data_IF_943138327601
#
_entry.id   IF_943138327601
#
_cell.length_a   1.000
_cell.length_b   1.000
_cell.length_c   1.000
_cell.angle_alpha   90.00
_cell.angle_beta   90.00
_cell.angle_gamma   90.00
#
_symmetry.space_group_name_H-M   'P 1'
#
loop_
_entity.id
_entity.type
_entity.pdbx_description
1 polymer ?
#
# COMPACT_ATOMS: atom_id res chain seq x y z
N UNK A 1 -39.03 -24.88 -16.39
CA UNK A 1 -38.32 -25.90 -15.99
C UNK A 1 -36.62 -25.03 -16.86
N UNK A 2 -36.55 -24.53 -15.75
CA UNK A 2 -35.61 -24.99 -14.90
C UNK A 2 -34.05 -25.30 -15.01
N UNK A 3 -32.96 -24.22 -15.13
CA UNK A 3 -31.91 -24.18 -14.30
C UNK A 3 -30.93 -24.59 -14.70
N UNK A 4 -29.59 -24.21 -14.78
CA UNK A 4 -28.14 -24.51 -15.75
C UNK A 4 -27.43 -23.16 -15.45
N UNK A 5 -27.18 -22.89 -13.78
CA UNK A 5 -26.48 -22.32 -12.89
C UNK A 5 -24.92 -22.36 -13.57
N UNK A 6 -24.41 -20.38 -13.08
CA UNK A 6 -23.27 -20.17 -12.46
C UNK A 6 -22.30 -20.80 -12.22
N UNK A 7 -20.62 -20.74 -13.01
CA UNK A 7 -20.00 -21.05 -12.36
C UNK A 7 -18.81 -20.45 -11.96
N UNK A 8 -18.89 -19.49 -10.53
CA UNK A 8 -17.96 -19.08 -9.65
C UNK A 8 -17.47 -19.24 -8.56
N UNK A 9 -16.30 -20.11 -8.70
CA UNK A 9 -15.61 -20.98 -7.70
C UNK A 9 -14.21 -20.74 -7.81
N UNK A 10 -13.76 -19.61 -7.12
CA UNK A 10 -12.25 -19.83 -5.81
C UNK A 10 -11.06 -20.16 -6.65
N UNK A 11 -10.29 -19.46 -7.23
CA UNK A 11 -8.59 -19.58 -6.81
C UNK A 11 -8.38 -18.64 -5.30
N UNK A 12 -8.80 -19.47 -4.29
CA UNK A 12 -8.42 -19.63 -2.88
C UNK A 12 -6.43 -20.42 -3.09
N UNK A 13 -5.96 -19.10 -3.06
CA UNK A 13 -4.07 -20.01 -3.22
C UNK A 13 -4.76 -21.00 -2.24
N UNK A 14 -3.77 -22.63 -2.50
CA UNK A 14 -3.96 -23.02 -1.62
C UNK A 14 -3.54 -23.68 -0.29
N UNK A 15 -2.72 -22.54 0.28
CA UNK A 15 -2.13 -22.02 1.55
C UNK A 15 -3.53 -21.82 2.69
N UNK A 16 -4.72 -21.53 2.10
CA UNK A 16 -5.69 -21.16 2.76
C UNK A 16 -6.09 -22.09 3.38
N UNK A 17 -6.29 -23.34 2.52
CA UNK A 17 -6.89 -24.63 3.37
C UNK A 17 -5.83 -25.55 4.20
N UNK A 18 -4.78 -25.05 4.55
CA UNK A 18 -3.95 -26.12 5.42
C UNK A 18 -4.24 -25.61 6.95
N UNK A 19 -4.62 -24.87 7.29
CA UNK A 19 -4.37 -23.75 8.25
C UNK A 19 -5.68 -24.10 9.35
N UNK A 20 -6.26 -25.78 8.99
CA UNK A 20 -7.27 -26.36 10.33
C UNK A 20 -5.68 -27.09 11.22
N UNK A 21 -5.56 -26.92 12.33
CA UNK A 21 -4.49 -26.96 13.22
C UNK A 21 -3.04 -26.77 13.85
N UNK A 22 -2.87 -25.28 13.65
CA UNK A 22 -1.51 -25.03 13.98
C UNK A 22 -1.79 -23.75 15.75
N UNK A 23 -0.92 -24.45 16.44
CA UNK A 23 -0.29 -23.78 17.73
C UNK A 23 -0.06 -22.20 17.00
N UNK A 24 -0.71 -21.22 17.72
CA UNK A 24 -0.03 -19.47 16.99
C UNK A 24 1.47 -19.33 17.16
N UNK A 25 1.89 -19.36 16.11
CA UNK A 25 3.53 -18.86 16.81
C UNK A 25 3.95 -18.27 17.50
N UNK A 26 4.60 -18.12 18.11
CA UNK A 26 5.48 -17.61 18.98
C UNK A 26 6.29 -16.45 18.56
N UNK A 27 6.84 -15.36 19.39
CA UNK A 27 7.77 -14.07 18.26
C UNK A 27 9.27 -15.30 18.19
N UNK A 28 9.43 -15.89 19.06
CA UNK A 28 11.12 -16.59 19.42
C UNK A 28 10.71 -17.70 18.42
N UNK A 29 9.83 -18.02 17.75
CA UNK A 29 9.72 -19.65 16.75
C UNK A 29 9.87 -18.43 15.69
N UNK A 30 8.87 -17.28 15.84
CA UNK A 30 8.82 -16.97 14.13
C UNK A 30 10.20 -16.69 13.80
N UNK A 31 11.09 -15.88 14.48
CA UNK A 31 12.34 -15.74 14.22
C UNK A 31 13.56 -16.83 13.93
N UNK A 32 13.25 -18.14 14.37
CA UNK A 32 13.78 -18.72 14.26
C UNK A 32 13.40 -19.57 12.66
N UNK A 33 12.28 -19.96 12.72
CA UNK A 33 11.74 -20.18 11.41
C UNK A 33 12.28 -19.21 10.52
N UNK A 34 12.20 -18.03 10.66
CA UNK A 34 12.96 -17.25 9.22
C UNK A 34 14.40 -16.89 9.23
N UNK A 35 15.02 -17.38 10.44
CA UNK A 35 16.62 -17.73 10.44
C UNK A 35 17.27 -18.92 9.84
N UNK A 36 16.44 -20.37 9.89
CA UNK A 36 16.69 -21.26 9.30
C UNK A 36 17.32 -21.62 7.95
N UNK A 37 17.13 -20.77 7.02
CA UNK A 37 16.94 -20.68 5.66
C UNK A 37 16.75 -21.85 4.82
N UNK A 38 16.81 -23.10 5.37
CA UNK A 38 16.18 -24.79 4.72
C UNK A 38 14.78 -24.82 4.21
N UNK A 39 13.87 -24.06 5.09
CA UNK A 39 12.58 -24.40 4.41
C UNK A 39 12.21 -23.12 4.32
N UNK A 40 12.05 -22.68 3.14
CA UNK A 40 11.97 -21.27 2.24
C UNK A 40 10.26 -21.09 2.80
N UNK A 41 9.12 -21.92 3.34
CA UNK A 41 7.51 -21.98 3.25
C UNK A 41 7.33 -21.61 4.41
N UNK A 42 8.43 -22.29 5.35
CA UNK A 42 8.54 -21.36 6.62
C UNK A 42 9.04 -19.80 7.11
N UNK A 43 10.08 -19.86 6.17
CA UNK A 43 10.56 -18.41 6.25
C UNK A 43 9.63 -17.53 5.62
N UNK A 44 9.01 -18.00 4.70
CA UNK A 44 8.02 -16.88 4.08
C UNK A 44 6.76 -16.73 5.19
N UNK A 45 6.71 -17.43 5.22
CA UNK A 45 5.25 -17.73 6.59
C UNK A 45 5.51 -16.75 7.83
N UNK A 46 7.03 -17.41 8.51
CA UNK A 46 7.59 -16.06 9.36
C UNK A 46 7.61 -14.57 9.13
N UNK A 47 8.11 -14.18 7.70
CA UNK A 47 8.44 -13.09 7.33
C UNK A 47 6.27 -12.14 7.18
N UNK A 48 5.74 -13.16 7.08
CA UNK A 48 4.53 -12.21 7.17
C UNK A 48 4.07 -12.53 8.13
N UNK A 49 4.28 -13.11 9.30
CA UNK A 49 3.64 -12.82 10.60
C UNK A 49 4.10 -11.68 11.43
N UNK A 50 5.31 -12.18 11.27
CA UNK A 50 6.57 -10.71 12.06
C UNK A 50 5.93 -9.61 11.51
N UNK A 51 5.51 -9.32 9.85
CA UNK A 51 4.68 -7.96 9.70
C UNK A 51 3.36 -7.81 10.23
N UNK A 52 2.59 -9.13 10.37
CA UNK A 52 1.23 -8.80 11.01
C UNK A 52 1.03 -8.58 11.87
N UNK A 53 1.66 -9.17 12.96
CA UNK A 53 1.61 -8.54 14.20
C UNK A 53 2.28 -7.92 15.22
N UNK A 54 3.21 -6.91 14.09
CA UNK A 54 3.80 -5.76 14.47
C UNK A 54 5.24 -5.70 15.46
N UNK A 55 5.65 -7.39 14.80
CA UNK A 55 7.36 -7.63 15.87
C UNK A 55 8.01 -7.04 15.63
N UNK A 56 8.89 -5.79 16.27
CA UNK A 56 9.58 -4.65 16.24
C UNK A 56 11.06 -5.42 17.10
N UNK A 57 11.11 -6.44 17.54
CA UNK A 57 12.31 -6.58 18.38
C UNK A 57 13.39 -6.98 17.41
N UNK A 58 14.17 -6.25 17.72
CA UNK A 58 15.85 -5.76 16.92
C UNK A 58 15.94 -7.07 16.45
N UNK A 59 16.33 -8.46 16.75
CA UNK A 59 16.44 -9.03 15.98
C UNK A 59 15.70 -9.70 15.16
N UNK A 60 13.91 -9.63 15.12
CA UNK A 60 13.16 -9.61 13.83
C UNK A 60 13.45 -9.04 12.89
N UNK A 61 13.94 -7.51 13.08
CA UNK A 61 14.70 -6.71 11.94
C UNK A 61 15.52 -6.96 11.56
N UNK A 62 16.38 -7.30 11.83
CA UNK A 62 17.61 -7.91 11.10
C UNK A 62 17.66 -9.33 10.68
N UNK A 63 16.60 -9.88 11.12
CA UNK A 63 16.55 -11.49 10.57
C UNK A 63 15.64 -11.20 9.02
N UNK A 64 15.03 -9.69 9.14
CA UNK A 64 14.14 -10.00 8.05
C UNK A 64 14.80 -8.75 7.09
N UNK A 65 15.64 -7.91 6.90
CA UNK A 65 16.49 -7.39 6.48
C UNK A 65 17.24 -8.25 5.51
N UNK A 66 18.23 -9.52 6.69
CA UNK A 66 18.55 -10.39 5.85
C UNK A 66 17.79 -11.12 4.75
N UNK A 67 16.22 -11.44 5.00
CA UNK A 67 15.89 -11.87 3.98
C UNK A 67 15.54 -11.26 3.01
N UNK A 68 15.75 -9.93 2.59
CA UNK A 68 15.98 -9.03 1.32
C UNK A 68 16.75 -9.73 0.74
N UNK A 69 17.86 -10.17 1.08
CA UNK A 69 19.01 -10.63 -0.12
C UNK A 69 18.68 -11.95 -0.50
N UNK A 70 17.94 -12.70 0.40
CA UNK A 70 17.52 -14.75 -0.07
C UNK A 70 17.08 -14.89 -1.58
N UNK A 71 18.58 -15.59 -2.05
CA UNK A 71 18.26 -15.71 -3.53
C UNK A 71 17.93 -17.32 -3.88
N UNK A 72 17.73 -18.10 -2.70
CA UNK A 72 17.13 -19.37 -2.36
C UNK A 72 15.68 -19.37 -2.73
N UNK A 73 15.27 -18.59 -2.46
CA UNK A 73 13.43 -18.88 -2.66
C UNK A 73 13.54 -18.32 -4.02
N UNK A 74 13.80 -18.65 -5.04
CA UNK A 74 13.42 -17.92 -6.82
C UNK A 74 12.12 -19.10 -7.13
N UNK A 75 10.67 -18.61 -7.41
CA UNK A 75 10.17 -19.32 -8.31
C UNK A 75 10.97 -19.40 -9.79
N UNK A 76 9.59 -20.42 -10.31
CA UNK A 76 9.90 -20.66 -11.45
C UNK A 76 9.95 -19.72 -12.77
N UNK A 77 8.75 -18.36 -12.24
CA UNK A 77 8.71 -17.67 -13.21
C UNK A 77 10.06 -16.43 -12.09
N UNK A 78 10.90 -16.65 -11.76
CA UNK A 78 11.60 -15.57 -11.51
C UNK A 78 11.76 -14.58 -9.97
N UNK A 79 10.52 -14.82 -9.71
CA UNK A 79 10.03 -14.25 -8.44
C UNK A 79 10.45 -14.71 -7.36
N UNK A 80 10.90 -13.96 -6.09
CA UNK A 80 11.36 -14.23 -4.54
C UNK A 80 10.38 -13.67 -3.50
N UNK A 81 9.33 -14.87 -3.89
CA UNK A 81 8.17 -14.51 -2.44
C UNK A 81 8.47 -14.31 -0.97
N UNK A 82 9.43 -14.34 -0.50
CA UNK A 82 10.67 -14.59 0.72
C UNK A 82 10.65 -12.71 0.93
N UNK A 83 11.63 -12.40 -0.39
CA UNK A 83 11.94 -10.93 -0.54
C UNK A 83 10.46 -10.13 -0.46
N UNK A 84 9.47 -10.38 -0.90
CA UNK A 84 8.36 -9.40 -0.79
C UNK A 84 7.57 -9.64 0.07
N UNK A 85 7.39 -10.67 1.38
CA UNK A 85 7.00 -10.64 2.50
C UNK A 85 7.96 -9.93 3.47
N UNK A 86 8.94 -9.99 3.54
CA UNK A 86 10.13 -9.20 4.41
C UNK A 86 10.12 -7.71 3.92
N UNK A 87 10.18 -7.00 2.63
CA UNK A 87 10.10 -6.13 2.23
C UNK A 87 8.66 -5.69 2.93
N UNK A 88 7.49 -5.68 2.69
CA UNK A 88 6.15 -5.75 3.05
C UNK A 88 5.81 -5.85 4.61
N UNK A 89 6.81 -6.69 5.77
CA UNK A 89 6.99 -6.63 7.17
C UNK A 89 7.71 -5.37 7.45
N UNK A 90 8.82 -4.99 7.05
CA UNK A 90 9.99 -4.36 7.10
C UNK A 90 8.65 -2.57 7.00
N UNK A 91 8.03 -2.33 5.94
CA UNK A 91 7.26 -1.41 6.05
C UNK A 91 5.77 -0.74 7.18
N UNK A 92 5.51 -2.18 7.64
CA UNK A 92 4.85 -2.31 8.88
C UNK A 92 5.33 -2.22 10.24
N UNK A 93 6.43 -2.39 9.94
CA UNK A 93 7.41 -2.51 11.47
C UNK A 93 7.54 -1.05 11.63
N UNK A 94 8.59 -0.15 10.90
CA UNK A 94 8.90 1.29 11.10
C UNK A 94 10.03 1.20 11.09
N UNK A 95 11.20 0.50 11.34
CA UNK A 95 12.46 0.48 11.65
C UNK A 95 13.12 1.27 10.45
N UNK A 96 13.92 2.35 10.74
CA UNK A 96 14.88 2.78 9.91
C UNK A 96 15.70 2.37 9.32
N UNK A 97 16.32 1.06 10.22
CA UNK A 97 17.48 0.38 9.77
C UNK A 97 16.80 -0.38 8.07
N UNK A 98 16.04 -0.56 7.67
CA UNK A 98 15.42 -1.16 6.78
C UNK A 98 15.37 -0.57 5.75
N UNK A 99 15.46 0.91 5.59
CA UNK A 99 15.57 2.18 4.24
C UNK A 99 16.43 1.84 3.17
N UNK A 100 17.94 1.59 3.88
CA UNK A 100 19.07 1.28 2.67
C UNK A 100 18.25 0.00 1.95
N UNK A 101 18.14 -1.08 3.06
CA UNK A 101 17.94 -2.04 2.25
C UNK A 101 16.81 -2.29 1.00
N UNK A 102 15.98 -1.63 1.55
CA UNK A 102 14.48 -1.33 1.06
C UNK A 102 14.69 -0.38 -0.31
N UNK A 103 15.56 0.56 -0.52
CA UNK A 103 16.32 1.47 -1.25
C UNK A 103 16.82 0.38 -2.56
N UNK A 104 17.79 -0.82 -2.16
CA UNK A 104 18.56 -1.75 -3.02
C UNK A 104 17.18 -2.44 -3.60
N UNK A 105 16.39 -2.94 -2.64
CA UNK A 105 14.81 -4.04 -3.35
C UNK A 105 14.73 -3.12 -4.59
N UNK A 106 14.76 -1.59 -5.22
CA UNK A 106 14.14 -1.02 -6.02
C UNK A 106 14.69 -1.60 -7.08
N UNK A 107 15.92 -2.15 -7.22
CA UNK A 107 16.48 -2.88 -8.23
C UNK A 107 16.48 -4.24 -8.63
N UNK A 108 15.54 -4.94 -7.89
CA UNK A 108 15.23 -6.16 -7.84
C UNK A 108 15.01 -6.56 -9.12
N UNK A 109 15.03 -7.56 -9.67
CA UNK A 109 14.29 -8.14 -10.70
C UNK A 109 12.58 -8.43 -11.16
N UNK A 110 12.34 -9.10 -9.86
CA UNK A 110 11.16 -9.29 -9.42
C UNK A 110 10.31 -7.80 -9.14
N UNK A 111 9.30 -7.88 -10.04
CA UNK A 111 8.59 -6.69 -10.08
C UNK A 111 7.23 -6.53 -8.54
N UNK A 112 7.37 -7.92 -8.02
CA UNK A 112 6.45 -7.55 -6.53
C UNK A 112 7.52 -7.25 -5.59
N UNK A 113 8.89 -7.41 -5.77
CA UNK A 113 9.88 -7.23 -4.76
C UNK A 113 10.13 -5.55 -4.58
N UNK A 114 9.69 -4.94 -5.83
CA UNK A 114 9.64 -3.32 -6.35
C UNK A 114 8.98 -2.85 -5.98
N UNK A 115 8.01 -3.37 -5.73
CA UNK A 115 6.42 -2.69 -5.59
C UNK A 115 6.14 -2.78 -3.85
N UNK A 116 6.39 -3.93 -3.34
CA UNK A 116 6.82 -3.94 -1.81
C UNK A 116 7.23 -3.21 -1.27
N UNK A 117 8.81 -2.87 -1.87
CA UNK A 117 9.80 -1.83 -1.54
C UNK A 117 9.22 -0.80 -1.39
N UNK A 118 8.71 0.11 -2.56
CA UNK A 118 8.29 1.47 -2.83
C UNK A 118 7.08 1.56 -1.97
N UNK A 119 6.24 0.62 -1.82
CA UNK A 119 5.46 1.09 -0.27
C UNK A 119 5.88 0.92 0.69
N UNK A 120 6.64 0.15 1.16
CA UNK A 120 7.71 0.25 2.30
C UNK A 120 8.38 1.74 3.22
N UNK A 121 8.94 2.01 1.81
CA UNK A 121 9.61 3.10 1.63
C UNK A 121 8.85 4.44 1.86
N UNK A 122 7.27 4.62 1.09
CA UNK A 122 6.79 5.66 1.99
C UNK A 122 6.24 5.19 2.69
N UNK A 123 6.08 4.62 3.17
CA UNK A 123 5.46 4.23 4.79
C UNK A 123 6.40 4.51 6.03
N UNK A 124 7.70 4.69 5.42
CA UNK A 124 9.23 4.56 6.48
C UNK A 124 9.03 6.30 6.69
N UNK A 125 8.87 7.12 5.26
CA UNK A 125 8.99 8.24 5.23
C UNK A 125 10.19 9.11 5.25
N UNK A 126 11.44 7.90 5.11
CA UNK A 126 12.52 8.64 5.18
C UNK A 126 13.16 9.31 3.63
N UNK A 127 13.05 10.66 3.08
CA UNK A 127 12.94 11.23 2.04
C UNK A 127 14.67 10.64 1.43
N UNK A 128 15.64 9.88 1.85
CA UNK A 128 16.81 9.78 1.34
C UNK A 128 16.81 8.19 -0.14
N UNK A 129 15.68 8.19 -0.05
CA UNK A 129 14.96 7.32 -1.19
C UNK A 129 14.58 7.97 -2.47
N UNK A 130 14.07 9.03 -1.93
CA UNK A 130 13.27 10.15 -3.68
C UNK A 130 14.32 9.74 -4.65
N UNK A 131 15.22 10.08 -4.78
CA UNK A 131 16.33 9.95 -5.81
C UNK A 131 16.06 8.56 -6.29
N UNK A 132 15.94 7.19 -5.56
CA UNK A 132 15.86 6.21 -6.41
C UNK A 132 14.40 5.60 -6.74
N UNK A 133 13.13 6.44 -6.37
CA UNK A 133 12.07 6.15 -6.57
C UNK A 133 11.79 6.78 -7.88
N UNK A 134 12.22 8.00 -8.21
CA UNK A 134 12.24 9.31 -9.02
C UNK A 134 12.52 8.29 -10.56
N UNK A 135 13.99 7.70 -10.53
CA UNK A 135 14.85 6.48 -11.34
C UNK A 135 13.66 5.45 -11.96
N UNK A 136 12.67 5.12 -10.99
CA UNK A 136 11.82 4.02 -11.63
C UNK A 136 10.90 4.67 -12.61
N UNK A 137 11.03 5.91 -12.37
CA UNK A 137 9.54 6.70 -13.55
C UNK A 137 10.51 7.15 -14.89
N UNK A 138 11.62 7.31 -14.77
CA UNK A 138 12.56 6.98 -16.14
C UNK A 138 11.79 6.47 -17.65
N UNK A 139 12.08 7.47 -18.57
CA UNK A 139 11.19 7.07 -19.62
C UNK A 139 9.84 7.94 -19.38
N UNK A 140 9.40 8.11 -18.64
CA UNK A 140 8.18 8.60 -17.97
C UNK A 140 6.92 8.12 -18.71
N UNK A 141 5.69 8.37 -18.86
CA UNK A 141 4.29 7.88 -19.48
C UNK A 141 4.70 6.75 -20.40
N UNK A 142 5.46 7.20 -21.52
CA UNK A 142 5.71 6.28 -22.64
C UNK A 142 6.35 4.95 -22.48
N UNK A 143 7.45 5.13 -21.16
CA UNK A 143 7.74 3.79 -20.66
C UNK A 143 6.77 2.78 -19.72
N UNK A 144 5.65 3.52 -19.27
CA UNK A 144 4.75 2.69 -18.40
C UNK A 144 3.83 1.98 -19.25
N UNK A 145 4.41 0.55 -20.19
CA UNK A 145 3.62 -0.35 -20.99
C UNK A 145 3.49 -1.28 -20.15
N UNK A 146 2.01 -2.11 -20.30
CA UNK A 146 2.01 -3.66 -19.68
C UNK A 146 3.33 -4.27 -20.68
N UNK A 147 3.58 -5.19 -19.69
CA UNK A 147 4.33 -6.66 -19.87
C UNK A 147 3.44 -7.56 -20.53
N UNK A 148 3.35 -8.33 -22.12
CA UNK A 148 2.73 -8.93 -22.19
C UNK A 148 3.14 -10.11 -22.10
N UNK A 149 2.05 -11.24 -21.61
CA UNK A 149 1.29 -12.10 -20.39
C UNK A 149 1.88 -11.95 -18.53
N UNK A 150 2.26 -10.86 -18.72
CA UNK A 150 2.25 -9.98 -17.12
C UNK A 150 1.09 -9.52 -16.92
N UNK A 151 0.61 -9.75 -15.77
CA UNK A 151 -0.94 -8.87 -15.21
C UNK A 151 -0.32 -7.03 -14.62
N UNK A 152 1.40 -7.11 -14.97
CA UNK A 152 2.06 -5.89 -14.36
C UNK A 152 2.87 -5.24 -15.50
N UNK A 153 2.93 -4.20 -14.70
CA UNK A 153 3.91 -2.66 -15.99
C UNK A 153 5.23 -3.39 -16.06
N UNK A 154 5.77 -2.27 -16.96
CA UNK A 154 7.16 -2.23 -16.92
C UNK A 154 8.25 -1.60 -15.29
N UNK A 155 7.04 -0.91 -14.17
CA UNK A 155 7.60 -0.68 -13.06
C UNK A 155 6.38 -0.49 -11.87
N UNK A 156 6.64 -0.39 -10.63
CA UNK A 156 5.33 -0.66 -10.00
C UNK A 156 4.81 1.11 -10.24
N UNK A 157 4.61 1.92 -10.92
CA UNK A 157 4.17 3.36 -11.30
C UNK A 157 3.55 3.44 -10.02
N UNK A 158 2.39 2.89 -9.92
CA UNK A 158 1.17 3.49 -8.37
C UNK A 158 1.95 3.60 -7.26
N UNK A 159 2.78 2.24 -6.99
CA UNK A 159 3.42 2.62 -5.25
C UNK A 159 4.60 3.74 -5.82
N UNK A 160 5.56 3.71 -6.65
CA UNK A 160 6.04 4.81 -6.52
C UNK A 160 5.57 6.08 -6.76
N UNK A 161 4.66 6.56 -7.53
CA UNK A 161 4.32 7.93 -7.35
C UNK A 161 3.35 7.95 -6.20
N UNK A 162 3.13 6.62 -5.65
CA UNK A 162 2.38 7.50 -4.03
C UNK A 162 3.45 7.34 -2.80
N UNK A 163 4.06 6.53 -2.90
CA UNK A 163 5.67 6.94 -1.90
C UNK A 163 5.93 8.27 -2.24
N UNK A 164 6.42 8.90 -3.35
CA UNK A 164 6.74 10.23 -3.60
C UNK A 164 5.56 11.12 -3.09
N UNK A 165 4.70 11.43 -3.28
CA UNK A 165 3.30 12.16 -2.34
C UNK A 165 3.48 12.25 -1.44
N UNK A 166 3.73 10.60 -0.90
CA UNK A 166 3.48 10.42 0.75
C UNK A 166 5.07 11.17 1.36
N UNK A 167 5.99 11.59 0.94
CA UNK A 167 7.40 11.95 1.29
C UNK A 167 7.29 13.15 0.71
N UNK A 168 6.32 13.92 0.38
CA UNK A 168 6.53 14.98 0.10
C UNK A 168 7.71 15.59 -1.17
N UNK A 169 7.80 15.29 -2.06
CA UNK A 169 8.78 15.04 -3.07
C UNK A 169 8.20 15.90 -3.95
N UNK A 170 8.43 17.10 -4.22
CA UNK A 170 7.85 18.53 -4.50
C UNK A 170 8.78 18.65 -6.28
N UNK A 171 9.75 18.18 -6.05
CA UNK A 171 10.65 17.73 -6.98
C UNK A 171 10.34 16.66 -8.23
N UNK A 172 9.45 16.08 -7.87
CA UNK A 172 8.62 14.70 -9.07
C UNK A 172 7.65 15.34 -9.38
N UNK A 173 7.05 16.92 -9.41
CA UNK A 173 5.90 17.05 -9.68
C UNK A 173 5.79 17.02 -11.38
N UNK A 174 6.91 17.47 -12.13
CA UNK A 174 6.56 17.41 -13.62
C UNK A 174 7.16 15.98 -14.03
N UNK A 175 7.81 15.19 -13.15
CA UNK A 175 7.95 13.88 -13.65
C UNK A 175 6.79 13.27 -13.28
N UNK A 176 5.79 13.53 -12.22
CA UNK A 176 4.47 12.35 -12.41
C UNK A 176 3.16 13.15 -13.32
N UNK A 177 3.45 14.43 -13.17
CA UNK A 177 2.07 14.98 -14.24
C UNK A 177 2.19 14.53 -15.23
N UNK A 178 2.13 13.97 -16.30
CA UNK A 178 1.95 13.11 -17.31
C UNK A 178 1.09 11.71 -17.29
N UNK A 179 1.21 10.86 -15.78
CA UNK A 179 0.88 9.91 -15.39
C UNK A 179 -0.76 10.07 -15.01
N UNK A 180 -0.94 11.67 -15.05
CA UNK A 180 -2.48 12.21 -14.74
C UNK A 180 -3.39 11.57 -16.21
N UNK A 181 -3.14 10.91 -17.49
CA UNK A 181 -3.50 10.86 -18.46
C UNK A 181 -3.01 8.99 -18.79
N UNK A 182 -3.17 8.24 -17.31
CA UNK A 182 -2.44 7.22 -17.83
C UNK A 182 -3.65 6.46 -18.27
N UNK A 183 -3.78 5.73 -18.71
CA UNK A 183 -4.85 3.95 -19.43
C UNK A 183 -4.82 3.77 -17.88
N UNK A 184 -4.34 3.23 -17.02
CA UNK A 184 -4.94 2.54 -16.32
C UNK A 184 -5.48 3.10 -15.09
N UNK A 185 -6.47 3.28 -14.65
CA UNK A 185 -7.28 3.69 -13.96
C UNK A 185 -6.45 3.94 -11.72
N UNK A 186 -5.84 2.96 -11.51
CA UNK A 186 -5.13 3.01 -10.56
C UNK A 186 -3.62 3.58 -10.62
N UNK A 187 -2.71 3.91 -11.63
CA UNK A 187 -1.79 4.74 -12.22
C UNK A 187 -2.19 6.29 -12.13
N UNK A 188 -3.57 6.81 -12.51
CA UNK A 188 -4.34 7.69 -12.64
C UNK A 188 -4.31 8.26 -10.85
N UNK A 189 -5.37 7.13 -10.17
CA UNK A 189 -5.58 7.60 -8.84
C UNK A 189 -4.08 7.61 -8.05
N UNK A 190 -3.06 7.08 -8.27
CA UNK A 190 -1.70 7.39 -7.10
C UNK A 190 -1.60 8.41 -7.41
N UNK A 191 -1.42 9.23 -8.89
CA UNK A 191 -1.17 10.54 -9.59
C UNK A 191 -2.20 11.52 -8.44
N UNK A 192 -3.69 11.28 -9.01
CA UNK A 192 -4.10 12.36 -8.54
C UNK A 192 -3.61 12.40 -6.96
N UNK A 193 -3.91 11.39 -6.03
CA UNK A 193 -3.39 11.18 -4.55
C UNK A 193 -2.05 12.04 -4.44
N UNK A 194 -0.33 11.30 -5.28
CA UNK A 194 0.72 12.24 -4.96
C UNK A 194 0.34 13.94 -5.55
N UNK A 195 -0.34 13.91 -6.47
CA UNK A 195 -0.37 15.78 -7.01
C UNK A 195 -1.35 16.30 -5.83
N UNK A 196 -2.47 15.92 -5.34
CA UNK A 196 -2.93 16.78 -4.11
C UNK A 196 -2.25 16.55 -2.79
N UNK A 197 -1.01 15.57 -2.42
CA UNK A 197 0.15 15.77 -1.85
C UNK A 197 0.69 16.72 -1.20
N UNK A 198 1.35 17.15 -3.15
CA UNK A 198 2.33 17.94 -3.51
C UNK A 198 1.92 19.17 -3.73
N UNK A 199 0.59 19.45 -3.96
CA UNK A 199 0.99 21.32 -4.57
C UNK A 199 -0.54 21.60 -3.76
N UNK A 200 -1.91 20.82 -3.28
CA UNK A 200 -2.53 20.97 -2.34
C UNK A 200 -4.07 21.38 -3.36
N UNK A 201 -3.48 21.35 -4.74
CA UNK A 201 -4.83 21.78 -5.63
C UNK A 201 -6.30 20.58 -5.55
N UNK A 202 -7.06 21.25 -4.79
CA UNK A 202 -8.70 20.33 -4.95
C UNK A 202 -8.87 19.73 -6.27
N UNK A 203 -8.53 20.17 -7.46
CA UNK A 203 -8.72 19.33 -8.86
C UNK A 203 -8.93 17.89 -8.26
N UNK A 204 -7.44 17.42 -7.90
CA UNK A 204 -6.90 16.17 -7.33
C UNK A 204 -7.90 15.21 -6.26
N UNK A 205 -8.43 15.86 -5.36
CA UNK A 205 -9.21 15.40 -4.73
C UNK A 205 -10.74 14.76 -4.64
N UNK A 206 -11.53 16.30 -6.14
CA UNK A 206 -12.51 15.68 -6.48
C UNK A 206 -12.34 15.08 -7.80
N UNK A 207 -11.22 14.29 -8.42
CA UNK A 207 -11.11 13.52 -9.21
C UNK A 207 -11.44 11.65 -8.20
N UNK A 208 -10.56 11.79 -7.13
CA UNK A 208 -11.06 10.83 -6.72
C UNK A 208 -12.37 10.29 -5.54
N UNK A 209 -13.18 11.59 -5.51
CA UNK A 209 -14.39 11.86 -5.28
C UNK A 209 -15.05 11.28 -6.65
N UNK A 210 -14.82 11.19 -7.91
CA UNK A 210 -15.11 11.25 -8.67
C UNK A 210 -15.47 9.39 -9.13
N UNK A 211 -13.89 9.37 -8.87
CA UNK A 211 -14.21 7.64 -8.47
C UNK A 211 -14.65 6.84 -7.70
N UNK A 212 -15.09 7.59 -6.57
CA UNK A 212 -16.09 6.81 -5.34
C UNK A 212 -17.05 6.36 -5.97
N UNK A 213 -17.82 6.69 -7.42
CA UNK A 213 -18.96 6.83 -8.05
C UNK A 213 -18.86 5.40 -8.75
N UNK A 214 -17.55 5.06 -9.58
CA UNK A 214 -17.37 4.02 -10.20
C UNK A 214 -18.16 2.73 -10.30
N UNK A 215 -18.43 2.24 -11.21
CA UNK A 215 -18.82 0.76 -11.43
C UNK A 215 -17.83 -0.42 -10.64
N UNK A 216 -16.76 -0.36 -10.84
CA UNK A 216 -15.63 -1.35 -10.35
C UNK A 216 -15.57 -1.12 -8.68
N UNK A 217 -15.55 -2.31 -7.91
CA UNK A 217 -15.35 -2.05 -6.71
C UNK A 217 -13.73 -1.77 -6.21
N UNK A 218 -12.93 -2.63 -6.42
CA UNK A 218 -11.71 -2.36 -6.80
C UNK A 218 -11.05 -0.79 -6.91
N UNK A 219 -11.68 -0.31 -7.75
CA UNK A 219 -11.53 1.41 -7.97
C UNK A 219 -11.95 2.45 -6.41
N UNK A 220 -13.37 1.84 -6.39
CA UNK A 220 -13.64 2.57 -5.35
C UNK A 220 -12.71 2.49 -3.74
N UNK A 221 -12.74 0.96 -3.85
CA UNK A 221 -11.69 0.64 -2.43
C UNK A 221 -10.22 1.74 -2.44
N UNK A 222 -9.78 1.39 -3.67
CA UNK A 222 -8.33 2.57 -3.94
C UNK A 222 -8.95 3.79 -3.69
N UNK A 223 -10.19 4.27 -4.34
CA UNK A 223 -9.61 5.86 -3.85
C UNK A 223 -10.52 5.85 -2.31
N UNK A 224 -11.29 5.12 -1.90
CA UNK A 224 -11.51 5.01 0.10
C UNK A 224 -9.99 5.03 0.37
N UNK A 225 -8.76 4.50 0.19
CA UNK A 225 -7.78 4.12 0.82
C UNK A 225 -6.90 5.75 0.50
N UNK A 226 -6.75 6.31 -0.72
CA UNK A 226 -6.15 7.78 -1.50
C UNK A 226 -7.03 8.89 -0.29
N UNK A 227 -8.11 8.96 -0.35
CA UNK A 227 -9.16 10.26 -0.08
C UNK A 227 -8.69 9.90 1.41
N UNK A 228 -8.88 9.20 2.51
CA UNK A 228 -8.16 8.91 4.12
C UNK A 228 -6.98 9.55 4.02
N UNK A 229 -5.97 8.46 3.29
CA UNK A 229 -4.50 9.88 3.11
C UNK A 229 -4.09 11.16 3.22
N UNK A 230 -4.51 11.41 1.91
CA UNK A 230 -5.03 12.69 1.77
C UNK A 230 -5.91 13.74 2.87
N UNK A 231 -6.46 12.97 3.63
CA UNK A 231 -7.26 13.84 4.20
C UNK A 231 -7.78 14.75 3.97
N UNK A 232 -8.49 14.58 2.28
CA UNK A 232 -9.29 15.65 1.71
C UNK A 232 -10.92 15.28 2.69
N UNK A 233 -11.38 16.45 3.22
CA UNK A 233 -12.34 16.95 4.11
C UNK A 233 -13.60 16.88 3.30
N UNK A 234 -13.79 17.45 2.02
CA UNK A 234 -14.62 17.35 1.14
C UNK A 234 -15.21 15.96 0.58
N UNK A 235 -14.61 15.30 0.69
CA UNK A 235 -14.67 13.96 0.42
C UNK A 235 -16.01 13.13 1.40
N UNK A 236 -15.87 13.48 2.45
CA UNK A 236 -16.32 12.97 3.79
C UNK A 236 -17.70 12.33 3.85
N UNK A 237 -19.18 13.20 3.06
CA UNK A 237 -20.36 12.33 2.67
C UNK A 237 -20.15 11.46 1.60
N UNK A 238 -19.34 11.80 0.11
CA UNK A 238 -19.06 10.78 -0.44
C UNK A 238 -18.33 9.55 0.14
N UNK A 239 -17.62 9.10 1.06
CA UNK A 239 -16.85 8.35 1.62
C UNK A 239 -17.93 7.83 2.48
N UNK A 240 -18.85 8.39 3.19
CA UNK A 240 -19.66 7.60 3.74
C UNK A 240 -21.18 6.61 2.93
N UNK A 241 -21.21 7.11 1.73
CA UNK A 241 -22.41 7.01 0.85
C UNK A 241 -21.88 5.79 -0.09
N UNK A 242 -20.87 5.80 -0.63
CA UNK A 242 -19.76 4.75 -2.04
C UNK A 242 -20.42 3.52 -1.48
N UNK A 243 -20.62 2.73 -2.37
CA UNK A 243 -20.61 1.14 -1.83
C UNK A 243 -19.67 0.40 -2.11
N UNK A 244 -19.08 0.67 -0.72
CA UNK A 244 -17.63 -0.78 -0.28
C UNK A 244 -18.60 -0.92 1.18
N UNK A 245 -17.27 -1.36 1.43
CA UNK A 245 -17.07 -2.11 2.94
C UNK A 245 -17.02 -0.67 3.96
N UNK A 246 -18.16 -1.02 4.98
CA UNK A 246 -18.15 -0.17 6.28
C UNK A 246 -16.53 0.06 6.79
N UNK A 247 -15.77 -1.15 7.17
CA UNK A 247 -14.55 -0.66 7.23
C UNK A 247 -13.51 0.10 6.81
N UNK A 248 -13.29 0.39 4.88
CA UNK A 248 -12.55 0.84 4.55
C UNK A 248 -13.22 2.66 4.13
N UNK A 249 -14.72 2.34 4.70
CA UNK A 249 -14.92 3.83 4.80
C UNK A 249 -14.65 4.40 6.18
N UNK A 250 -14.33 3.71 7.03
CA UNK A 250 -14.06 4.05 8.40
C UNK A 250 -12.88 4.41 8.35
N UNK A 251 -11.90 3.50 8.14
CA UNK A 251 -10.59 4.30 7.97
C UNK A 251 -9.75 5.24 6.77
N UNK A 252 -10.83 5.17 6.03
CA UNK A 252 -10.93 6.77 5.09
C UNK A 252 -11.20 8.28 5.74
N UNK A 253 -12.39 7.71 6.59
CA UNK A 253 -12.80 8.63 7.52
C UNK A 253 -12.04 9.18 9.08
N UNK A 254 -11.37 8.21 9.26
CA UNK A 254 -10.63 8.18 10.36
C UNK A 254 -9.51 8.95 9.78
N UNK A 255 -8.80 8.98 8.49
CA UNK A 255 -7.81 10.00 7.98
C UNK A 255 -8.27 11.42 7.93
N UNK A 256 -9.32 11.59 7.45
CA UNK A 256 -9.71 12.78 7.46
C UNK A 256 -10.02 13.68 9.01
N UNK A 257 -10.36 12.67 10.16
CA UNK A 257 -10.77 12.83 11.50
C UNK A 257 -9.36 13.26 12.01
N UNK A 258 -8.41 12.30 11.74
CA UNK A 258 -6.63 12.84 12.27
C UNK A 258 -6.19 14.31 11.78
N UNK A 259 -6.87 14.48 10.50
CA UNK A 259 -6.34 15.87 10.34
C UNK A 259 -6.72 16.77 10.78
N UNK A 260 -7.47 16.94 10.66
CA UNK A 260 -8.78 17.67 11.52
C UNK A 260 -8.46 18.19 12.87
N UNK A 261 -8.51 16.61 13.42
CA UNK A 261 -8.31 17.26 15.03
C UNK A 261 -6.63 17.80 15.31
N UNK A 262 -5.59 17.37 14.03
CA UNK A 262 -4.54 17.72 14.52
C UNK A 262 -4.37 19.77 14.15
N UNK A 263 -5.04 20.04 13.20
CA UNK A 263 -5.09 21.38 12.98
C UNK A 263 -5.62 22.43 13.39
N UNK A 264 -7.06 21.85 14.43
CA UNK A 264 -7.28 22.33 14.99
C UNK A 264 -7.02 22.41 16.55
N UNK A 265 -6.46 21.54 17.17
CA UNK A 265 -6.19 21.22 18.07
C UNK A 265 -4.89 22.29 19.25
N UNK A 266 -4.66 23.99 18.61
CA UNK A 266 -4.17 24.89 18.59
C UNK A 266 -4.95 26.24 19.25
N UNK A 267 -6.08 25.92 18.80
CA UNK A 267 -7.13 27.37 18.90
C UNK A 267 -8.38 27.34 20.22
N UNK A 268 -9.01 26.21 20.52
CA UNK A 268 -10.31 26.11 21.24
C UNK A 268 -9.73 24.59 22.17
N UNK A 269 -10.43 24.52 23.30
CA UNK A 269 -11.01 22.71 24.13
C UNK A 269 -12.22 22.29 22.95
N UNK A 270 -13.08 22.67 22.03
CA UNK A 270 -13.83 22.33 21.75
C UNK A 270 -13.84 21.56 20.19
N UNK A 271 -14.55 20.61 20.52
CA UNK A 271 -14.35 19.31 18.87
C UNK A 271 -15.11 20.55 18.01
N UNK A 272 -14.38 20.68 16.44
CA UNK A 272 -15.26 21.23 14.87
C UNK A 272 -16.04 21.01 14.78
N UNK A 273 -16.90 21.87 13.94
CA UNK A 273 -17.79 20.97 13.24
C UNK A 273 -17.96 19.90 12.08
N UNK A 274 -16.58 20.53 11.89
CA UNK A 274 -16.42 19.19 10.63
C UNK A 274 -15.54 18.08 11.02
N UNK A 275 -15.23 17.84 12.59
CA UNK A 275 -14.39 16.87 13.53
C UNK A 275 -16.11 16.20 13.55
N UNK A 276 -17.00 16.73 14.20
CA UNK A 276 -18.54 16.22 14.80
C UNK A 276 -19.02 15.64 13.49
N UNK A 277 -19.23 16.23 12.47
CA UNK A 277 -19.72 15.93 11.42
C UNK A 277 -19.10 14.29 10.74
N UNK A 278 -17.57 14.43 11.48
CA UNK A 278 -16.90 13.11 10.58
C UNK A 278 -17.15 11.77 11.80
N UNK A 279 -16.66 12.29 12.70
CA UNK A 279 -17.66 11.24 13.62
C UNK A 279 -18.89 11.12 13.76
N UNK A 280 -20.16 11.66 13.29
CA UNK A 280 -21.49 11.21 13.10
C UNK A 280 -20.97 10.77 11.78
N UNK A 281 -20.80 10.41 10.62
CA UNK A 281 -20.29 9.33 9.35
C UNK A 281 -20.16 8.40 9.93
N UNK A 282 -19.08 8.09 10.84
CA UNK A 282 -18.50 7.75 11.02
C UNK A 282 -19.33 6.26 11.69
N UNK A 283 -20.14 7.18 13.47
CA UNK A 283 -21.04 6.37 14.27
C UNK A 283 -22.05 5.93 12.92
N UNK A 284 -22.46 6.16 12.36
CA UNK A 284 -23.82 5.77 11.07
C UNK A 284 -23.34 4.48 10.43
N UNK A 285 -21.85 3.99 10.47
CA UNK A 285 -21.23 3.09 9.66
C UNK A 285 -21.06 1.98 10.72
N UNK A 286 -21.12 1.61 11.66
CA UNK A 286 -21.26 0.80 12.73
C UNK A 286 -22.22 -0.13 13.13
#
# INVERSE_FOLDING_TARGET
MVSGAEQNLKSGSSAEQASAGSESLTVEQAIANLQQREDLSLCYYAAWWLGKFRVRESVAIEALIAALAEEADQTESGGYPLRRNAARALGKLGDSRAVQPLIDCLDCPDFYVREAAAQSLGKLGDSTCIPKLMSLLDGGLAAALPIPGSPHLTQPYNAVIEALGTLGATEAIDLIAPFLEHPIELVQYATFRAMYQLTQDRVYGDRLITALKGQKLQLRRAALADLGAIAYLNAADAIAETLAENSLKLIALKGLLEHEVKNNSTESSEVSDAATHLMTLMDNLL
#
